data_IF_789012126154
#
_entry.id   IF_789012126154
#
_cell.length_a   1.000
_cell.length_b   1.000
_cell.length_c   1.000
_cell.angle_alpha   90.00
_cell.angle_beta   90.00
_cell.angle_gamma   90.00
#
_symmetry.space_group_name_H-M   'P 1'
#
loop_
_entity.id
_entity.type
_entity.pdbx_description
1 polymer ?
#
# COMPACT_ATOMS: atom_id res chain seq x y z
N UNK A 1 -47.35 16.58 6.50
CA UNK A 1 -45.81 16.21 6.61
C UNK A 1 -45.42 14.95 7.18
N UNK A 2 -46.73 13.85 7.49
CA UNK A 2 -46.76 12.81 7.40
C UNK A 2 -46.25 11.78 6.44
N UNK A 3 -46.87 12.15 5.16
CA UNK A 3 -46.81 10.78 4.24
C UNK A 3 -45.52 10.62 3.71
N UNK A 4 -44.35 11.45 3.59
CA UNK A 4 -42.84 11.73 3.49
C UNK A 4 -42.50 11.05 3.86
N UNK A 5 -42.14 10.79 5.59
CA UNK A 5 -41.63 9.78 6.69
C UNK A 5 -42.03 8.88 5.69
N UNK A 6 -43.32 7.85 5.86
CA UNK A 6 -43.48 6.88 5.89
C UNK A 6 -42.90 5.91 4.07
N UNK A 7 -43.11 6.93 3.04
CA UNK A 7 -42.44 6.41 2.12
C UNK A 7 -41.35 6.34 2.45
N UNK A 8 -40.43 7.17 2.66
CA UNK A 8 -38.78 7.29 2.93
C UNK A 8 -38.47 5.90 4.02
N UNK A 9 -38.66 6.19 5.09
CA UNK A 9 -39.01 4.68 5.77
C UNK A 9 -38.89 3.43 4.97
N UNK A 10 -39.87 2.81 3.75
CA UNK A 10 -40.05 2.06 3.24
C UNK A 10 -38.87 1.75 1.98
N UNK A 11 -38.95 2.90 1.67
CA UNK A 11 -37.55 2.80 0.67
C UNK A 11 -36.45 2.59 1.36
N UNK A 12 -36.40 2.78 2.84
CA UNK A 12 -34.70 2.47 2.92
C UNK A 12 -35.07 1.05 3.74
N UNK A 13 -36.08 0.69 4.23
CA UNK A 13 -36.46 -0.95 4.08
C UNK A 13 -36.25 -1.74 2.82
N UNK A 14 -36.90 -1.33 2.00
CA UNK A 14 -36.46 -2.28 0.36
C UNK A 14 -34.59 -2.12 0.43
N UNK A 15 -34.06 -0.68 0.36
CA UNK A 15 -32.58 -0.90 0.01
C UNK A 15 -32.21 -1.86 1.02
N UNK A 16 -32.14 -1.86 2.76
CA UNK A 16 -32.10 -2.67 3.35
C UNK A 16 -31.88 -4.22 2.47
N UNK A 17 -33.53 -4.94 2.16
CA UNK A 17 -33.74 -6.32 2.13
C UNK A 17 -32.74 -6.54 1.46
N UNK A 18 -32.39 -5.72 0.13
CA UNK A 18 -31.59 -5.87 -1.40
C UNK A 18 -29.84 -6.44 -0.62
N UNK A 19 -29.41 -5.01 0.33
CA UNK A 19 -28.54 -5.15 0.63
C UNK A 19 -27.88 -6.77 1.75
N UNK A 20 -28.88 -7.29 2.03
CA UNK A 20 -28.73 -8.29 3.10
C UNK A 20 -29.02 -9.27 2.04
N UNK A 21 -30.08 -9.54 0.83
CA UNK A 21 -29.80 -10.73 -0.27
C UNK A 21 -28.45 -10.68 -0.88
N UNK A 22 -27.48 -9.69 -1.16
CA UNK A 22 -25.83 -9.44 -1.49
C UNK A 22 -25.26 -9.94 -0.91
N UNK A 23 -25.42 -9.46 0.55
CA UNK A 23 -24.49 -9.86 1.69
C UNK A 23 -24.29 -11.51 1.83
N UNK A 24 -25.83 -11.80 1.67
CA UNK A 24 -26.23 -13.87 1.71
C UNK A 24 -25.77 -14.13 0.49
N UNK A 25 -26.04 -13.76 -0.65
CA UNK A 25 -25.20 -14.28 -1.68
C UNK A 25 -23.90 -14.55 -1.64
N UNK A 26 -23.17 -13.37 -1.57
CA UNK A 26 -21.79 -13.63 -1.50
C UNK A 26 -21.23 -14.33 0.15
N UNK A 27 -21.94 -14.23 0.87
CA UNK A 27 -21.73 -15.50 1.82
C UNK A 27 -21.61 -16.82 1.55
N UNK A 28 -22.51 -16.84 0.92
CA UNK A 28 -22.64 -18.92 0.77
C UNK A 28 -22.27 -18.72 -0.56
N UNK A 29 -21.85 -17.84 -1.30
CA UNK A 29 -20.56 -18.63 -2.09
C UNK A 29 -19.20 -18.59 -1.58
N UNK A 30 -18.32 -17.59 -0.80
CA UNK A 30 -17.61 -17.79 0.38
C UNK A 30 -17.48 -19.00 1.07
N UNK A 31 -18.65 -19.56 1.49
CA UNK A 31 -18.70 -20.73 2.54
C UNK A 31 -18.75 -21.82 1.30
N UNK A 32 -19.18 -21.90 0.55
CA UNK A 32 -19.15 -23.02 -0.70
C UNK A 32 -17.74 -23.24 -1.34
N UNK A 33 -16.52 -21.76 -0.86
CA UNK A 33 -15.21 -21.93 -1.61
C UNK A 33 -14.54 -22.75 -0.80
N UNK A 34 -14.82 -22.50 0.70
CA UNK A 34 -14.20 -23.16 1.83
C UNK A 34 -14.56 -24.27 1.99
N UNK A 35 -14.00 -25.34 1.38
CA UNK A 35 -14.12 -26.76 1.85
C UNK A 35 -13.53 -27.19 3.49
N UNK A 36 -14.13 -28.00 3.66
CA UNK A 36 -13.67 -28.69 5.28
C UNK A 36 -11.98 -28.95 5.13
N UNK A 37 -11.51 -29.12 3.92
CA UNK A 37 -10.14 -29.67 4.12
C UNK A 37 -9.20 -28.24 3.87
N UNK A 38 -9.79 -27.01 3.56
CA UNK A 38 -9.10 -26.01 3.69
C UNK A 38 -9.18 -25.41 5.13
N UNK A 39 -10.40 -24.97 6.08
CA UNK A 39 -10.41 -25.63 7.30
C UNK A 39 -9.47 -26.52 8.50
N UNK A 40 -9.31 -27.34 7.82
CA UNK A 40 -9.02 -28.28 9.03
C UNK A 40 -7.00 -27.88 8.31
N UNK A 41 -6.57 -27.80 7.12
CA UNK A 41 -5.33 -27.28 6.70
C UNK A 41 -5.30 -26.08 7.72
N UNK A 42 -5.65 -24.47 7.50
CA UNK A 42 -5.20 -23.70 8.46
C UNK A 42 -5.40 -23.66 9.97
N UNK A 43 -6.18 -24.41 10.39
CA UNK A 43 -6.27 -24.81 11.34
C UNK A 43 -4.99 -25.27 12.03
N UNK A 44 -4.49 -26.50 11.55
CA UNK A 44 -3.07 -27.19 12.07
C UNK A 44 -1.73 -26.35 11.49
N UNK A 45 -2.53 -25.29 10.29
CA UNK A 45 -1.11 -24.12 10.22
C UNK A 45 -1.12 -23.27 11.85
N UNK A 46 -1.92 -22.66 12.21
CA UNK A 46 -2.63 -21.95 13.22
C UNK A 46 -1.86 -22.27 14.46
N UNK A 47 -2.57 -23.86 14.54
CA UNK A 47 -2.07 -24.77 16.01
C UNK A 47 -0.22 -24.55 16.05
N UNK A 48 -0.15 -24.57 14.65
CA UNK A 48 1.41 -25.21 14.84
C UNK A 48 2.03 -23.64 15.10
N UNK A 49 1.65 -22.87 14.58
CA UNK A 49 2.03 -21.63 14.94
C UNK A 49 2.10 -21.24 16.06
N UNK A 50 0.71 -21.20 16.86
CA UNK A 50 0.80 -21.12 17.92
C UNK A 50 1.93 -21.57 19.05
N UNK A 51 1.86 -22.95 18.88
CA UNK A 51 3.02 -24.00 19.83
C UNK A 51 4.57 -23.45 19.44
N UNK A 52 4.44 -22.92 18.29
CA UNK A 52 6.04 -22.64 17.81
C UNK A 52 6.57 -21.02 17.15
N UNK A 53 5.52 -20.06 18.04
CA UNK A 53 5.90 -18.57 17.70
C UNK A 53 7.46 -17.66 17.36
N UNK A 54 8.32 -18.71 18.45
CA UNK A 54 9.35 -17.79 18.65
C UNK A 54 10.27 -18.60 17.55
N UNK A 55 9.87 -20.15 16.47
CA UNK A 55 11.04 -20.15 15.72
C UNK A 55 10.65 -19.22 14.40
N UNK A 56 11.68 -18.60 13.98
CA UNK A 56 11.88 -18.14 12.27
C UNK A 56 11.44 -18.58 11.13
N UNK A 57 11.25 -19.75 11.60
CA UNK A 57 11.08 -21.10 10.40
C UNK A 57 9.69 -21.26 10.05
N UNK A 58 9.11 -20.42 11.22
CA UNK A 58 7.52 -20.85 10.70
C UNK A 58 6.73 -19.45 10.66
N UNK A 59 6.38 -19.56 9.08
CA UNK A 59 5.99 -17.83 8.93
C UNK A 59 4.66 -17.61 9.83
N UNK A 60 4.51 -16.35 10.50
CA UNK A 60 3.72 -15.30 11.13
C UNK A 60 2.16 -15.38 9.98
N UNK A 61 1.27 -15.91 10.32
CA UNK A 61 -0.25 -16.25 9.85
C UNK A 61 -1.04 -15.12 9.61
N UNK A 62 -0.92 -14.27 11.05
CA UNK A 62 -1.35 -12.77 10.80
C UNK A 62 -0.65 -11.74 10.19
N UNK A 63 0.55 -11.85 10.13
CA UNK A 63 1.20 -10.78 9.29
C UNK A 63 0.52 -10.84 7.59
N UNK A 64 0.30 -9.55 7.15
CA UNK A 64 -0.17 -9.54 6.02
C UNK A 64 0.54 -10.54 5.35
N UNK A 65 0.83 -11.35 4.47
CA UNK A 65 1.64 -11.46 3.36
C UNK A 65 1.22 -10.28 2.81
N UNK A 66 2.48 -9.86 2.49
CA UNK A 66 1.99 -8.57 1.15
C UNK A 66 2.15 -9.22 0.26
N UNK A 67 0.56 -9.25 -0.74
CA UNK A 67 0.50 -9.19 -1.61
C UNK A 67 1.14 -8.03 -2.12
N UNK A 68 1.77 -8.08 -2.44
CA UNK A 68 2.46 -6.98 -3.25
C UNK A 68 1.83 -6.85 -4.50
N UNK A 69 1.05 -5.61 -4.82
CA UNK A 69 0.30 -5.08 -5.70
C UNK A 69 0.52 -5.83 -6.93
N UNK A 70 -0.16 -6.47 -7.22
CA UNK A 70 0.98 -7.12 -8.89
C UNK A 70 0.79 -6.49 -9.96
N UNK A 71 1.63 -5.35 -9.81
CA UNK A 71 1.99 -4.52 -11.49
C UNK A 71 2.13 -5.44 -12.40
N UNK A 72 2.19 -6.58 -12.37
CA UNK A 72 2.54 -7.71 -13.76
C UNK A 72 1.23 -7.47 -13.96
N UNK A 73 -0.27 -7.85 -13.26
CA UNK A 73 -1.77 -8.18 -13.01
C UNK A 73 -2.30 -6.91 -13.67
N UNK A 74 -1.99 -5.35 -13.43
CA UNK A 74 -2.54 -4.29 -13.75
C UNK A 74 -1.97 -3.94 -15.47
N UNK A 75 -0.67 -4.30 -15.73
CA UNK A 75 0.15 -3.83 -16.70
C UNK A 75 -0.81 -4.81 -18.01
N UNK A 76 -0.90 -5.95 -17.69
CA UNK A 76 -1.77 -6.57 -18.37
C UNK A 76 -2.87 -6.41 -18.73
N UNK A 77 -3.97 -5.75 -17.69
CA UNK A 77 -5.25 -4.86 -18.00
C UNK A 77 -5.24 -4.12 -18.73
N UNK A 78 -3.97 -3.36 -18.82
CA UNK A 78 -3.78 -1.79 -19.17
C UNK A 78 -3.28 -2.35 -20.84
N UNK A 79 -2.31 -3.65 -21.14
CA UNK A 79 -2.45 -3.59 -22.09
C UNK A 79 -3.73 -4.53 -23.17
N UNK A 80 -4.46 -4.92 -22.67
CA UNK A 80 -5.73 -5.39 -23.11
C UNK A 80 -6.80 -4.02 -23.40
N UNK A 81 -6.33 -3.19 -22.77
CA UNK A 81 -7.30 -1.93 -22.48
C UNK A 81 -6.39 -1.30 -24.31
N UNK A 82 -5.73 -1.12 -24.03
CA UNK A 82 -5.14 -0.85 -25.61
C UNK A 82 -5.32 -1.20 -26.58
N UNK A 83 -5.11 -2.86 -26.76
CA UNK A 83 -5.87 -3.18 -27.85
C UNK A 83 -6.77 -3.22 -27.86
N UNK A 84 -8.03 -3.00 -27.55
CA UNK A 84 -9.33 -2.22 -27.93
C UNK A 84 -9.91 -0.62 -28.18
N UNK A 85 -8.12 -0.13 -28.42
CA UNK A 85 -7.85 1.22 -28.89
C UNK A 85 -8.20 2.28 -27.42
N UNK A 86 -8.24 1.70 -26.22
CA UNK A 86 -8.44 2.80 -24.76
C UNK A 86 -6.79 2.67 -24.05
N UNK A 87 -6.37 3.95 -24.67
CA UNK A 87 -4.82 4.62 -24.26
C UNK A 87 -5.23 5.79 -23.43
N UNK A 88 -4.75 5.48 -21.75
CA UNK A 88 -4.64 6.12 -20.62
C UNK A 88 -3.53 6.98 -20.22
N UNK A 89 -2.66 7.06 -21.11
CA UNK A 89 -0.89 7.10 -21.31
C UNK A 89 -1.26 8.69 -21.50
N UNK A 90 -0.81 9.41 -20.46
CA UNK A 90 -0.38 10.88 -20.14
C UNK A 90 0.93 11.07 -20.35
N UNK A 91 2.35 10.21 -20.70
CA UNK A 91 3.11 10.62 -21.13
C UNK A 91 3.21 9.08 -21.91
N UNK A 92 4.46 9.27 -23.17
CA UNK A 92 4.60 8.87 -24.51
C UNK A 92 5.15 8.01 -24.15
N UNK A 93 6.82 7.48 -22.91
CA UNK A 93 7.18 6.30 -22.32
C UNK A 93 6.85 6.01 -21.11
N UNK A 94 5.56 6.29 -20.24
CA UNK A 94 5.40 5.74 -19.11
C UNK A 94 4.03 5.42 -18.95
N UNK A 95 3.76 4.40 -19.02
CA UNK A 95 1.99 4.08 -18.75
C UNK A 95 1.61 4.48 -17.25
N UNK A 96 -0.03 4.66 -16.56
CA UNK A 96 -0.05 4.50 -15.26
C UNK A 96 0.25 3.45 -14.57
N UNK A 97 0.17 2.58 -14.85
CA UNK A 97 0.91 1.09 -13.65
C UNK A 97 2.12 1.12 -14.34
N UNK A 98 3.02 1.63 -14.94
CA UNK A 98 4.06 1.50 -15.07
C UNK A 98 4.52 3.03 -14.14
N UNK A 99 4.00 4.39 -14.05
CA UNK A 99 4.34 5.25 -13.17
C UNK A 99 4.18 4.66 -11.85
N UNK A 100 3.00 4.45 -11.45
CA UNK A 100 2.96 3.21 -10.24
C UNK A 100 3.74 2.70 -10.01
N UNK A 101 4.29 1.51 -10.48
CA UNK A 101 5.19 0.65 -10.22
C UNK A 101 6.96 0.78 -9.61
N UNK A 102 6.70 2.51 -11.07
CA UNK A 102 8.35 3.30 -9.81
C UNK A 102 8.58 3.72 -9.40
N UNK A 103 7.07 4.16 -9.02
CA UNK A 103 6.96 5.54 -7.44
C UNK A 103 7.16 4.30 -6.31
N UNK A 104 6.72 2.44 -6.20
CA UNK A 104 6.63 1.48 -5.38
C UNK A 104 8.24 1.45 -5.42
N UNK A 105 8.86 1.11 -6.42
CA UNK A 105 10.55 0.73 -6.34
C UNK A 105 11.31 2.21 -5.91
N UNK A 106 10.84 3.10 -6.12
CA UNK A 106 11.51 4.22 -4.97
C UNK A 106 11.35 3.94 -4.05
N UNK A 107 10.01 3.95 -3.64
CA UNK A 107 9.77 3.97 -1.83
C UNK A 107 10.48 2.85 -1.37
N UNK A 108 10.89 1.72 -1.84
CA UNK A 108 11.78 0.30 -1.37
C UNK A 108 13.07 0.78 -1.31
N UNK A 109 13.73 1.29 -2.43
CA UNK A 109 15.10 2.16 -2.57
C UNK A 109 15.22 3.24 -1.10
N UNK A 110 14.45 3.84 -1.56
CA UNK A 110 14.35 5.08 0.24
C UNK A 110 14.53 4.36 1.41
N UNK A 111 13.56 3.22 1.45
CA UNK A 111 13.38 2.76 2.24
C UNK A 111 14.73 1.32 2.83
N UNK A 112 15.59 0.83 1.97
CA UNK A 112 16.83 0.42 2.13
C UNK A 112 17.71 1.26 2.01
N UNK A 113 18.09 2.36 1.45
CA UNK A 113 19.04 3.17 1.89
C UNK A 113 18.59 3.66 3.56
N UNK A 114 17.66 4.19 4.05
CA UNK A 114 17.17 4.28 5.00
C UNK A 114 17.60 3.27 6.33
N UNK A 115 17.45 2.13 5.88
CA UNK A 115 17.82 1.06 6.61
C UNK A 115 19.51 0.92 6.87
N UNK A 116 19.79 1.24 5.31
CA UNK A 116 21.53 1.13 5.93
C UNK A 116 22.60 2.40 6.54
N UNK A 117 21.48 3.68 6.78
CA UNK A 117 22.51 4.46 7.35
C UNK A 117 21.64 4.14 8.76
N UNK A 118 20.82 3.46 9.38
CA UNK A 118 20.22 2.81 10.42
C UNK A 118 21.61 2.05 11.01
N UNK A 119 21.84 1.17 10.51
CA UNK A 119 22.96 0.10 10.51
C UNK A 119 24.50 0.89 10.93
N UNK A 120 24.57 2.02 10.03
CA UNK A 120 25.95 2.28 9.91
C UNK A 120 26.08 3.19 11.44
N UNK A 121 26.45 2.69 12.56
CA UNK A 121 27.03 2.91 13.58
C UNK A 121 28.26 4.20 13.45
N UNK A 122 28.72 4.82 14.65
CA UNK A 122 29.67 5.85 14.80
C UNK A 122 31.12 5.72 13.95
N UNK A 123 30.99 4.37 13.44
CA UNK A 123 32.64 4.40 12.90
C UNK A 123 32.16 4.19 11.61
N UNK A 124 31.85 4.52 10.69
CA UNK A 124 31.46 4.62 9.17
C UNK A 124 32.91 4.66 8.27
N UNK A 125 33.04 4.04 7.72
CA UNK A 125 34.32 4.05 6.84
C UNK A 125 34.32 5.27 5.51
N UNK A 126 35.17 5.84 4.96
CA UNK A 126 34.92 7.18 3.98
C UNK A 126 34.74 6.49 2.49
N UNK A 127 34.72 4.83 2.58
CA UNK A 127 34.03 4.59 1.85
C UNK A 127 32.48 4.10 1.73
N UNK A 128 32.12 3.60 2.57
CA UNK A 128 30.51 3.54 3.30
C UNK A 128 29.94 5.03 3.00
N UNK A 129 30.46 5.64 3.14
CA UNK A 129 30.32 7.43 3.20
C UNK A 129 29.87 7.86 1.70
N UNK A 130 31.52 7.85 0.86
CA UNK A 130 31.21 7.68 -0.43
C UNK A 130 29.77 6.94 -1.36
N UNK A 131 29.86 5.85 -0.80
CA UNK A 131 28.61 4.89 -1.56
C UNK A 131 27.45 5.39 -1.16
N UNK A 132 27.30 5.79 0.20
CA UNK A 132 25.92 6.31 0.51
C UNK A 132 25.81 7.72 -0.29
N UNK A 133 26.77 8.17 -0.20
CA UNK A 133 26.37 9.63 -0.95
C UNK A 133 26.27 10.10 -2.55
N UNK A 134 26.79 8.71 -2.99
CA UNK A 134 26.21 8.44 -4.97
C UNK A 134 24.89 7.56 -4.42
N UNK A 135 24.28 6.82 -3.50
CA UNK A 135 23.04 5.77 -3.75
C UNK A 135 22.23 7.67 -3.18
N UNK A 136 22.67 7.76 -2.70
CA UNK A 136 21.52 8.83 -2.15
C UNK A 136 21.23 10.36 -3.14
N UNK A 137 22.57 10.67 -4.22
CA UNK A 137 22.98 11.35 -5.23
C UNK A 137 21.27 10.78 -6.42
N UNK A 138 21.87 9.15 -6.22
CA UNK A 138 20.90 8.18 -7.58
C UNK A 138 19.51 8.19 -6.99
N UNK A 139 19.33 8.01 -5.52
CA UNK A 139 17.76 8.65 -5.68
C UNK A 139 17.16 9.71 -6.12
N UNK A 140 18.04 10.77 -5.55
CA UNK A 140 17.51 12.13 -5.72
C UNK A 140 17.18 12.64 -7.24
N UNK A 141 17.97 12.16 -7.92
CA UNK A 141 17.60 12.13 -9.59
C UNK A 141 16.47 11.26 -10.30
N UNK A 142 16.57 9.70 -9.33
CA UNK A 142 15.61 9.07 -10.20
C UNK A 142 13.80 9.89 -9.19
N UNK A 143 13.65 10.62 -8.21
CA UNK A 143 12.98 11.30 -7.30
C UNK A 143 12.27 12.34 -8.19
N UNK A 144 13.17 13.04 -8.54
CA UNK A 144 13.05 14.38 -9.54
C UNK A 144 12.37 13.56 -11.20
N UNK A 145 12.85 12.58 -11.19
CA UNK A 145 12.50 12.19 -12.44
C UNK A 145 10.88 12.06 -12.50
N UNK A 146 10.33 11.10 -11.56
CA UNK A 146 9.35 10.69 -11.32
C UNK A 146 8.74 11.44 -10.85
N UNK A 147 8.95 12.52 -10.00
CA UNK A 147 7.80 14.19 -10.20
C UNK A 147 7.48 14.62 -11.56
N UNK A 148 8.41 15.09 -12.36
CA UNK A 148 8.33 15.27 -13.48
C UNK A 148 7.10 14.56 -14.14
N UNK A 149 7.27 13.39 -14.08
CA UNK A 149 6.14 12.52 -14.60
C UNK A 149 4.76 12.73 -13.68
N UNK A 150 5.13 12.46 -11.99
CA UNK A 150 3.85 12.68 -11.33
C UNK A 150 3.05 13.94 -12.07
N UNK A 151 3.36 15.24 -12.25
CA UNK A 151 2.59 16.32 -12.67
C UNK A 151 1.52 15.74 -13.97
N UNK A 152 1.76 14.92 -14.22
CA UNK A 152 0.80 15.01 -15.50
C UNK A 152 -0.45 13.12 -15.26
N UNK A 153 -0.32 13.00 -14.24
CA UNK A 153 -0.82 11.57 -13.63
C UNK A 153 -1.67 12.30 -12.28
N UNK A 154 -0.79 13.18 -11.17
CA UNK A 154 -1.29 13.69 -10.33
C UNK A 154 -1.66 15.09 -9.95
N UNK A 155 -1.89 16.29 -10.73
CA UNK A 155 -1.64 17.55 -10.62
C UNK A 155 -1.91 17.98 -9.90
N UNK A 156 -2.77 17.65 -8.78
CA UNK A 156 -2.98 18.37 -7.42
C UNK A 156 -1.80 17.97 -6.40
N UNK A 157 -1.14 16.60 -6.36
CA UNK A 157 -0.28 16.67 -5.36
C UNK A 157 0.96 17.80 -5.37
N UNK A 158 1.23 18.20 -6.92
CA UNK A 158 2.42 19.47 -6.69
C UNK A 158 1.59 20.62 -5.87
N UNK A 159 0.47 21.22 -5.77
CA UNK A 159 -0.23 21.89 -5.03
C UNK A 159 -0.13 21.76 -3.64
N UNK A 160 0.10 20.61 -3.21
CA UNK A 160 0.31 20.16 -2.13
C UNK A 160 1.75 20.08 -1.69
N UNK A 161 2.38 19.36 -2.54
CA UNK A 161 4.66 19.46 -2.39
C UNK A 161 4.76 20.88 -2.20
N UNK A 162 4.18 22.17 -3.13
CA UNK A 162 4.37 23.61 -2.93
C UNK A 162 3.87 24.25 -1.57
N UNK A 163 2.42 23.72 -1.25
CA UNK A 163 2.10 24.07 -0.16
C UNK A 163 3.31 23.52 0.96
N UNK A 164 4.09 22.85 0.83
CA UNK A 164 4.87 21.62 2.23
C UNK A 164 6.13 22.66 2.38
N UNK A 165 6.03 24.22 2.74
CA UNK A 165 6.24 24.50 4.74
C UNK A 165 4.90 23.96 5.66
N UNK A 166 4.57 22.54 4.92
CA UNK A 166 3.80 21.85 5.70
C UNK A 166 4.49 21.43 7.15
N UNK A 167 4.71 22.25 7.89
CA UNK A 167 5.27 21.54 9.51
C UNK A 167 3.73 21.26 9.89
N UNK A 168 2.34 21.18 9.61
CA UNK A 168 1.66 21.44 10.32
C UNK A 168 0.34 20.29 9.46
N UNK A 169 0.31 19.61 8.58
CA UNK A 169 -0.58 18.18 8.82
C UNK A 169 -0.08 16.50 8.56
N UNK A 170 1.15 16.65 9.56
CA UNK A 170 0.73 15.29 10.56
C UNK A 170 0.64 15.90 11.85
N UNK A 171 0.08 14.73 11.80
CA UNK A 171 -1.07 14.75 13.44
C UNK A 171 0.27 14.21 14.26
N UNK A 172 0.35 15.79 15.10
CA UNK A 172 1.65 16.19 16.21
C UNK A 172 2.10 14.99 17.24
N UNK A 173 2.24 13.51 16.66
CA UNK A 173 2.17 12.46 17.42
C UNK A 173 2.80 11.64 17.46
N UNK A 174 4.16 11.82 16.36
CA UNK A 174 5.46 11.13 16.36
C UNK A 174 6.40 12.89 16.92
N UNK A 175 6.20 13.72 18.08
CA UNK A 175 7.13 13.86 18.34
C UNK A 175 7.76 13.00 19.35
N UNK A 176 9.26 12.60 18.73
CA UNK A 176 9.75 11.77 20.04
C UNK A 176 10.24 12.23 21.03
N UNK A 177 9.71 12.36 22.03
CA UNK A 177 9.94 13.06 23.64
C UNK A 177 10.92 12.26 23.94
N UNK A 178 12.46 12.60 23.89
CA UNK A 178 13.34 11.92 24.42
C UNK A 178 12.56 11.79 25.76
N UNK A 179 12.50 10.19 26.05
CA UNK A 179 12.28 9.85 27.71
C UNK A 179 13.80 10.05 28.39
N UNK A 180 14.05 11.04 29.00
CA UNK A 180 15.29 11.42 29.64
C UNK A 180 15.36 10.25 31.07
N UNK A 181 16.29 10.12 30.89
CA UNK A 181 17.11 9.18 32.18
C UNK A 181 16.74 9.35 33.57
N UNK A 182 15.91 8.73 34.23
CA UNK A 182 15.68 8.77 35.57
C UNK A 182 15.56 7.49 36.45
N UNK A 183 16.98 7.41 37.06
CA UNK A 183 17.52 6.52 38.07
C UNK A 183 17.20 5.09 38.18
#
# INVERSE_FOLDING_TARGET
MCRKVRISGCAKRGKAARVRALHQAAFEELDSALTKEHCIAWKAEVEMWEDNHNDACIPNLFEAKSVGWCVPETKQLEAQELEKGVDVSLHPEVSPSVFIGLGLDLEKEQQCVFRFIKTLGNHITDTQKANLQHQRNTLQYKIESWRMTQVLYMPVVQGIQNMEDVKHLLPSAISNHPCHDHL
#
